data_IF_722877832413
#
_entry.id   IF_722877832413
#
_cell.length_a   1.000
_cell.length_b   1.000
_cell.length_c   1.000
_cell.angle_alpha   90.00
_cell.angle_beta   90.00
_cell.angle_gamma   90.00
#
_symmetry.space_group_name_H-M   'P 1'
#
loop_
_entity.id
_entity.type
_entity.pdbx_description
1 polymer ?
#
# COMPACT_ATOMS: atom_id res chain seq x y z
N UNK A 1 -14.86 -20.66 -5.08
CA UNK A 1 -14.41 -19.71 -3.93
C UNK A 1 -15.19 -17.70 -4.44
N UNK A 2 -15.57 -17.48 -4.22
CA UNK A 2 -16.15 -16.24 -4.20
C UNK A 2 -14.75 -15.18 -4.03
N UNK A 3 -14.42 -13.60 -4.49
CA UNK A 3 -13.79 -12.62 -3.79
C UNK A 3 -14.19 -12.26 -2.41
N UNK A 4 -15.93 -12.28 -2.32
CA UNK A 4 -16.00 -11.45 -1.54
C UNK A 4 -15.99 -12.36 -0.32
N UNK A 5 -15.68 -13.74 0.09
CA UNK A 5 -15.77 -14.60 1.03
C UNK A 5 -13.98 -14.89 1.41
N UNK A 6 -13.34 -14.54 -0.03
CA UNK A 6 -12.03 -15.11 0.72
C UNK A 6 -11.30 -13.48 1.19
N UNK A 7 -11.93 -12.32 0.70
CA UNK A 7 -11.03 -11.41 1.86
C UNK A 7 -12.07 -11.30 3.31
N UNK A 8 -13.28 -11.75 3.15
CA UNK A 8 -14.43 -12.26 4.73
C UNK A 8 -13.04 -13.10 5.70
N UNK A 9 -13.02 -14.39 5.08
CA UNK A 9 -12.24 -15.63 5.60
C UNK A 9 -10.63 -14.89 5.78
N UNK A 10 -10.30 -13.94 5.27
CA UNK A 10 -8.79 -13.05 5.64
C UNK A 10 -9.03 -12.00 6.30
N UNK A 11 -9.78 -11.55 6.88
CA UNK A 11 -10.11 -10.67 8.14
C UNK A 11 -10.47 -9.22 7.59
N UNK A 12 -11.11 -9.04 6.24
CA UNK A 12 -11.05 -7.44 5.67
C UNK A 12 -13.11 -7.89 6.13
N UNK A 13 -13.51 -6.94 6.79
CA UNK A 13 -14.79 -7.12 6.96
C UNK A 13 -15.40 -6.03 5.56
N UNK A 14 -16.61 -6.69 5.29
CA UNK A 14 -17.10 -5.54 3.91
C UNK A 14 -18.28 -4.87 4.17
N UNK A 15 -18.25 -5.41 5.78
CA UNK A 15 -19.50 -4.38 6.19
C UNK A 15 -20.78 -4.35 5.55
N UNK A 16 -21.97 -3.58 5.43
CA UNK A 16 -22.71 -3.42 4.56
C UNK A 16 -22.87 -3.80 3.17
N UNK A 17 -21.45 -3.46 2.43
CA UNK A 17 -21.21 -3.85 1.01
C UNK A 17 -21.10 -5.12 0.89
N UNK A 18 -21.78 -6.04 1.81
CA UNK A 18 -21.49 -7.47 0.98
C UNK A 18 -22.39 -7.98 -0.29
N UNK A 19 -23.40 -7.74 -0.14
CA UNK A 19 -23.88 -8.10 -1.06
C UNK A 19 -23.28 -7.17 -2.48
N UNK A 20 -23.03 -5.63 -2.29
CA UNK A 20 -23.05 -5.28 -3.68
C UNK A 20 -21.38 -6.12 -3.99
N UNK A 21 -21.16 -6.75 -3.50
CA UNK A 21 -19.87 -6.93 -4.07
C UNK A 21 -20.19 -8.90 -4.74
N UNK A 22 -20.92 -9.20 -4.67
CA UNK A 22 -22.27 -9.85 -5.93
C UNK A 22 -21.62 -9.60 -7.11
N UNK A 23 -21.51 -7.79 -7.14
CA UNK A 23 -20.68 -7.56 -8.82
C UNK A 23 -19.71 -7.91 -8.88
N UNK A 24 -18.49 -7.66 -8.07
CA UNK A 24 -17.38 -7.84 -8.44
C UNK A 24 -17.19 -9.65 -8.47
N UNK A 25 -17.36 -10.33 -7.61
CA UNK A 25 -17.76 -11.79 -7.73
C UNK A 25 -18.32 -12.16 -9.15
N UNK A 26 -19.35 -11.06 -9.82
CA UNK A 26 -19.68 -11.81 -11.48
C UNK A 26 -18.80 -11.20 -12.36
N UNK A 27 -17.88 -10.83 -12.18
CA UNK A 27 -16.65 -10.09 -12.98
C UNK A 27 -15.25 -10.93 -12.95
N UNK A 28 -15.41 -11.83 -11.77
CA UNK A 28 -14.23 -12.28 -11.20
C UNK A 28 -14.30 -14.15 -11.64
N UNK A 29 -13.43 -14.20 -12.34
CA UNK A 29 -13.26 -15.42 -12.49
C UNK A 29 -12.22 -16.63 -11.77
N UNK A 30 -12.42 -17.38 -11.30
CA UNK A 30 -11.93 -18.90 -10.27
C UNK A 30 -11.40 -19.58 -11.14
N UNK A 31 -9.73 -19.70 -10.96
CA UNK A 31 -8.78 -20.44 -12.00
C UNK A 31 -7.81 -21.27 -11.31
N UNK A 32 -7.69 -22.31 -11.50
CA UNK A 32 -6.69 -23.70 -10.92
C UNK A 32 -5.56 -23.75 -12.05
N UNK A 33 -4.39 -23.56 -11.89
CA UNK A 33 -3.12 -23.92 -12.98
C UNK A 33 -3.04 -25.29 -12.84
N UNK A 34 -3.26 -25.43 -14.40
CA UNK A 34 -2.50 -26.84 -14.51
C UNK A 34 -1.06 -27.49 -14.51
N UNK A 35 -0.44 -26.30 -14.49
CA UNK A 35 0.89 -26.56 -14.62
C UNK A 35 1.34 -25.22 -14.02
N UNK A 36 3.50 -25.47 -14.33
CA UNK A 36 3.65 -23.97 -13.54
C UNK A 36 3.41 -23.10 -14.63
N UNK A 37 3.08 -21.99 -14.33
CA UNK A 37 3.02 -20.96 -15.49
C UNK A 37 3.46 -19.37 -15.11
N UNK A 38 3.58 -18.43 -15.72
CA UNK A 38 3.93 -16.95 -15.51
C UNK A 38 3.11 -16.42 -15.93
N UNK A 39 1.83 -15.69 -14.74
CA UNK A 39 0.67 -14.40 -14.57
C UNK A 39 1.20 -13.38 -15.25
N UNK A 40 2.42 -13.12 -15.51
CA UNK A 40 2.50 -11.49 -15.71
C UNK A 40 3.97 -11.47 -15.70
N UNK A 41 4.46 -10.97 -17.11
CA UNK A 41 6.16 -10.18 -17.61
C UNK A 41 6.53 -8.92 -16.82
N UNK A 42 7.82 -9.15 -16.67
CA UNK A 42 8.05 -7.56 -16.45
C UNK A 42 8.38 -6.74 -17.64
N UNK A 43 7.16 -5.61 -17.71
CA UNK A 43 7.22 -4.54 -18.10
C UNK A 43 6.29 -4.75 -19.10
N UNK A 44 5.51 -6.00 -19.24
CA UNK A 44 4.11 -6.11 -19.88
C UNK A 44 3.08 -5.13 -19.29
N UNK A 45 2.29 -4.97 -20.01
CA UNK A 45 0.97 -3.86 -19.83
C UNK A 45 -0.04 -5.24 -19.32
N UNK A 46 -0.59 -4.12 -17.79
CA UNK A 46 -1.37 -5.72 -16.96
C UNK A 46 -2.88 -5.22 -17.48
N UNK A 47 -3.25 -6.45 -17.80
CA UNK A 47 -5.07 -6.18 -17.80
C UNK A 47 -5.24 -7.10 -17.11
N UNK A 48 -5.13 -7.38 -16.06
CA UNK A 48 -5.61 -8.30 -14.73
C UNK A 48 -4.95 -8.04 -13.51
N UNK A 49 -5.56 -7.90 -12.42
CA UNK A 49 -5.47 -8.11 -11.37
C UNK A 49 -5.45 -10.01 -10.65
N UNK A 50 -4.96 -10.29 -9.84
CA UNK A 50 -5.22 -11.26 -9.10
C UNK A 50 -5.33 -11.66 -7.52
N UNK A 51 -5.31 -12.99 -7.13
CA UNK A 51 -6.04 -12.90 -5.75
C UNK A 51 -5.24 -14.11 -5.46
N UNK A 52 -4.71 -14.54 -4.71
CA UNK A 52 -4.38 -15.88 -3.70
C UNK A 52 -5.41 -16.61 -3.22
N UNK A 53 -5.84 -17.68 -3.49
CA UNK A 53 -6.34 -18.52 -2.92
C UNK A 53 -5.65 -19.49 -2.08
N UNK A 54 -5.00 -20.32 -2.71
CA UNK A 54 -4.29 -21.03 -1.90
C UNK A 54 -2.99 -21.58 -3.26
N UNK A 55 -1.58 -22.27 -3.00
CA UNK A 55 -0.50 -22.54 -3.60
C UNK A 55 0.78 -21.61 -3.49
N UNK A 56 0.75 -21.27 -4.07
CA UNK A 56 2.52 -20.49 -4.15
C UNK A 56 2.75 -19.79 -5.41
N UNK A 57 2.64 -18.25 -5.30
CA UNK A 57 3.21 -17.38 -6.43
C UNK A 57 4.83 -16.55 -5.62
N UNK A 58 5.49 -16.69 -7.21
CA UNK A 58 6.82 -15.67 -6.69
C UNK A 58 6.99 -14.43 -7.41
N UNK A 59 7.46 -13.54 -6.56
CA UNK A 59 7.69 -12.28 -8.09
C UNK A 59 9.14 -12.58 -7.61
N UNK A 60 9.61 -12.14 -8.81
CA UNK A 60 10.65 -11.68 -9.57
C UNK A 60 10.79 -10.39 -10.44
N UNK A 61 12.05 -9.63 -9.68
CA UNK A 61 12.76 -8.19 -11.02
C UNK A 61 13.45 -9.16 -11.87
N UNK A 62 13.75 -8.66 -12.93
CA UNK A 62 14.97 -9.01 -14.01
C UNK A 62 15.78 -7.74 -14.14
N UNK A 63 16.91 -7.81 -13.85
CA UNK A 63 18.00 -6.65 -14.43
C UNK A 63 18.78 -7.32 -15.25
N UNK A 64 19.69 -6.21 -15.97
CA UNK A 64 20.92 -6.71 -17.04
C UNK A 64 21.75 -7.75 -17.04
N UNK A 65 22.07 -7.73 -15.82
CA UNK A 65 23.19 -8.58 -15.07
C UNK A 65 22.79 -9.82 -14.33
N UNK A 66 21.40 -9.54 -14.01
CA UNK A 66 20.97 -10.49 -12.80
C UNK A 66 19.11 -10.39 -12.49
N UNK A 67 18.56 -11.29 -11.88
CA UNK A 67 17.43 -11.64 -11.09
C UNK A 67 17.47 -11.32 -9.92
N UNK A 68 16.42 -10.82 -9.48
CA UNK A 68 16.18 -10.82 -7.87
C UNK A 68 14.60 -11.01 -7.44
N UNK A 69 14.75 -12.70 -6.52
CA UNK A 69 13.50 -12.53 -6.01
C UNK A 69 12.85 -12.19 -4.83
N UNK A 70 11.87 -11.06 -5.06
CA UNK A 70 11.45 -10.57 -3.78
C UNK A 70 10.47 -11.04 -2.88
N UNK A 71 10.02 -11.97 -3.33
CA UNK A 71 8.82 -12.22 -2.47
C UNK A 71 8.37 -14.01 -3.07
N UNK A 72 8.45 -14.72 -1.90
CA UNK A 72 7.97 -15.67 -2.24
C UNK A 72 5.75 -15.73 -1.59
N UNK A 73 5.01 -15.92 -2.12
CA UNK A 73 3.28 -15.32 -1.67
C UNK A 73 3.23 -16.54 -1.76
N UNK A 74 2.26 -17.33 -0.59
CA UNK A 74 1.65 -17.80 -0.22
C UNK A 74 0.37 -18.06 0.84
N UNK A 75 0.64 -16.53 1.43
CA UNK A 75 -0.95 -16.15 2.11
C UNK A 75 -2.48 -15.89 1.21
N UNK A 76 -3.24 -16.43 0.98
CA UNK A 76 -4.60 -16.34 0.53
C UNK A 76 -4.89 -14.36 0.67
N UNK A 77 -5.83 -14.30 -0.07
CA UNK A 77 -5.90 -13.11 -0.62
C UNK A 77 -4.89 -11.79 -1.00
N UNK A 78 -3.66 -12.62 -0.90
CA UNK A 78 -3.08 -11.51 -1.44
C UNK A 78 -3.03 -11.01 -2.45
N UNK A 79 -2.91 -9.45 -3.04
CA UNK A 79 -3.22 -9.72 -4.53
C UNK A 79 -1.93 -9.45 -5.20
N UNK A 80 -1.87 -9.87 -6.29
CA UNK A 80 -0.70 -9.99 -7.24
C UNK A 80 -1.07 -9.22 -8.17
N UNK A 81 0.13 -8.57 -8.88
CA UNK A 81 -0.18 -7.67 -9.98
C UNK A 81 -0.52 -5.91 -9.78
N UNK A 82 -0.39 -5.65 -8.50
CA UNK A 82 -1.07 -3.92 -8.02
C UNK A 82 -0.31 -2.90 -8.84
N UNK A 83 0.91 -3.20 -9.37
CA UNK A 83 1.69 -2.56 -10.31
C UNK A 83 0.46 -2.08 -11.60
N UNK A 84 -0.26 -3.04 -12.07
CA UNK A 84 -1.10 -2.65 -13.31
C UNK A 84 -2.64 -1.83 -12.82
N UNK A 85 -2.85 -1.62 -12.01
CA UNK A 85 -3.41 -0.45 -11.08
C UNK A 85 -3.21 0.95 -11.28
N UNK A 86 -2.18 0.87 -11.68
CA UNK A 86 -1.71 3.01 -11.87
C UNK A 86 -1.13 2.88 -13.39
N UNK A 87 -1.31 3.60 -13.67
CA UNK A 87 -0.51 4.50 -15.08
C UNK A 87 0.90 4.09 -14.60
N UNK A 88 1.58 3.37 -15.88
CA UNK A 88 1.36 3.37 -17.24
C UNK A 88 0.79 1.81 -16.61
N UNK A 89 0.08 1.27 -15.95
CA UNK A 89 -0.46 -0.23 -15.99
C UNK A 89 0.89 -0.98 -16.86
N UNK A 90 1.54 -1.11 -16.10
CA UNK A 90 2.80 -2.21 -16.40
C UNK A 90 3.39 -2.98 -15.46
N UNK A 91 3.73 -4.35 -15.72
CA UNK A 91 3.80 -4.86 -14.13
C UNK A 91 5.32 -4.62 -13.55
N UNK A 92 5.59 -4.57 -12.62
CA UNK A 92 6.58 -4.00 -12.18
C UNK A 92 7.95 -5.08 -11.91
N UNK A 93 7.61 -6.37 -12.26
CA UNK A 93 8.44 -7.60 -12.16
C UNK A 93 7.60 -8.59 -12.55
N UNK A 94 8.07 -10.16 -12.64
CA UNK A 94 7.57 -11.10 -13.15
C UNK A 94 6.63 -11.64 -12.11
N UNK A 95 5.35 -12.56 -12.15
CA UNK A 95 4.61 -13.32 -11.08
C UNK A 95 4.85 -14.47 -11.60
N UNK A 96 5.34 -15.66 -11.21
CA UNK A 96 5.45 -16.71 -11.45
C UNK A 96 4.78 -17.88 -10.30
N UNK A 97 3.75 -18.96 -10.67
CA UNK A 97 3.08 -19.54 -10.07
C UNK A 97 3.21 -21.15 -10.14
N UNK A 98 3.04 -21.69 -9.21
CA UNK A 98 3.33 -23.54 -9.36
C UNK A 98 1.74 -23.95 -9.35
N UNK A 99 1.98 -25.00 -10.12
CA UNK A 99 0.92 -25.91 -10.83
C UNK A 99 -0.17 -26.37 -9.33
N UNK A 100 -1.16 -26.39 -9.72
CA UNK A 100 -2.17 -27.02 -7.90
C UNK A 100 -2.16 -25.49 -7.67
N UNK A 101 -1.99 -24.42 -8.10
CA UNK A 101 -2.00 -23.05 -7.80
C UNK A 101 -3.39 -22.74 -7.70
N UNK A 102 -4.32 -21.96 -6.94
CA UNK A 102 -5.71 -21.39 -6.68
C UNK A 102 -5.67 -20.12 -6.97
N UNK A 103 -6.60 -18.90 -7.84
CA UNK A 103 -6.96 -17.70 -7.94
C UNK A 103 -7.44 -17.28 -8.67
N UNK A 104 -8.30 -16.08 -7.70
CA UNK A 104 -8.86 -15.27 -8.60
C UNK A 104 -8.35 -14.45 -9.71
N UNK A 105 -8.89 -14.29 -10.74
CA UNK A 105 -8.56 -13.02 -11.43
C UNK A 105 -9.65 -11.67 -12.28
N UNK A 106 -9.18 -10.77 -11.65
CA UNK A 106 -10.38 -9.59 -12.52
C UNK A 106 -10.06 -9.08 -13.42
N UNK A 107 -10.73 -8.50 -14.46
CA UNK A 107 -10.16 -7.79 -15.68
C UNK A 107 -10.16 -6.48 -15.62
N UNK A 108 -9.09 -5.19 -15.85
CA UNK A 108 -8.95 -4.28 -15.00
C UNK A 108 -10.26 -3.43 -15.95
N UNK A 109 -10.56 -3.79 -17.06
CA UNK A 109 -11.38 -2.86 -18.19
C UNK A 109 -12.80 -3.30 -17.72
N UNK A 110 -13.20 -4.46 -16.71
CA UNK A 110 -14.19 -4.39 -16.14
C UNK A 110 -14.29 -3.87 -14.90
N UNK A 111 -13.39 -3.52 -14.14
CA UNK A 111 -13.21 -2.79 -12.54
C UNK A 111 -13.52 -1.28 -13.12
N UNK A 112 -12.76 -0.68 -14.45
CA UNK A 112 -12.85 0.32 -14.69
C UNK A 112 -14.64 0.90 -15.07
N UNK A 113 -15.18 -0.33 -16.02
CA UNK A 113 -16.50 0.16 -16.17
C UNK A 113 -17.00 0.11 -15.03
N UNK A 114 -17.17 -0.64 -14.08
CA UNK A 114 -17.91 -1.05 -12.54
C UNK A 114 -17.61 0.23 -11.90
N UNK A 115 -16.34 0.61 -11.98
CA UNK A 115 -16.44 2.20 -11.02
C UNK A 115 -16.84 3.12 -11.59
N UNK A 116 -17.34 3.20 -12.70
CA UNK A 116 -18.19 4.26 -13.40
C UNK A 116 -19.54 4.33 -13.17
N UNK A 117 -19.87 3.07 -12.65
CA UNK A 117 -21.68 2.37 -12.22
C UNK A 117 -21.50 2.64 -10.33
N UNK A 118 -20.29 2.59 -10.15
CA UNK A 118 -20.61 2.17 -8.62
C UNK A 118 -18.67 2.19 -7.83
N UNK A 119 -18.71 3.47 -7.93
CA UNK A 119 -17.52 4.45 -7.26
C UNK A 119 -17.40 3.73 -5.80
N UNK A 120 -18.22 3.58 -4.87
CA UNK A 120 -18.02 3.50 -3.43
C UNK A 120 -17.69 2.05 -3.07
N UNK A 121 -18.16 1.33 -4.12
CA UNK A 121 -18.04 -0.60 -4.21
C UNK A 121 -16.24 -0.80 -4.52
N UNK A 122 -16.18 -0.67 -5.91
CA UNK A 122 -14.37 -0.17 -6.27
C UNK A 122 -13.54 0.92 -4.80
N UNK A 123 -14.05 1.76 -4.46
CA UNK A 123 -13.40 2.27 -3.25
C UNK A 123 -13.08 1.28 -1.95
N UNK A 124 -13.85 -0.13 -1.66
CA UNK A 124 -14.02 -0.49 -0.76
C UNK A 124 -13.16 -1.81 -1.06
N UNK A 125 -13.32 -1.97 -2.83
CA UNK A 125 -12.00 -3.06 -3.05
C UNK A 125 -10.74 -2.54 -2.96
N UNK A 126 -10.21 -1.23 -3.39
CA UNK A 126 -8.78 -0.40 -3.05
C UNK A 126 -8.37 -0.30 -2.02
N UNK A 127 -9.11 -0.20 -0.68
CA UNK A 127 -8.96 -0.70 0.49
C UNK A 127 -8.65 -1.68 0.77
N UNK A 128 -9.55 -3.21 0.08
CA UNK A 128 -9.19 -4.53 0.65
C UNK A 128 -7.76 -4.92 -0.11
N UNK A 129 -7.43 -4.13 -1.11
CA UNK A 129 -6.48 -4.22 -1.72
C UNK A 129 -5.01 -3.98 -0.77
N UNK A 130 -5.11 -2.97 -0.62
CA UNK A 130 -4.22 -2.12 0.28
C UNK A 130 -4.17 -2.88 1.46
N UNK A 131 -4.72 -3.40 2.16
CA UNK A 131 -4.89 -4.07 3.23
C UNK A 131 -4.07 -5.14 3.32
N UNK A 132 -4.61 -5.92 2.17
CA UNK A 132 -3.54 -7.40 2.04
C UNK A 132 -2.41 -7.21 1.34
N UNK A 133 -1.85 -6.37 0.49
CA UNK A 133 -0.79 -5.78 0.21
C UNK A 133 -0.04 -5.55 1.45
N UNK A 134 -0.46 -4.65 2.14
CA UNK A 134 0.28 -4.13 3.51
C UNK A 134 0.47 -4.81 4.11
N UNK A 135 -0.43 -6.38 4.52
CA UNK A 135 -0.15 -7.58 5.20
C UNK A 135 1.11 -8.26 4.95
N UNK A 136 1.16 -8.21 3.09
CA UNK A 136 2.22 -9.00 2.63
C UNK A 136 3.60 -8.14 2.64
N UNK A 137 3.56 -6.69 3.41
CA UNK A 137 4.91 -6.09 3.37
C UNK A 137 5.49 -6.76 4.86
N UNK A 138 4.70 -6.87 5.40
CA UNK A 138 4.66 -7.03 7.22
C UNK A 138 5.38 -8.27 7.21
N UNK A 139 4.37 -9.50 6.90
CA UNK A 139 5.23 -10.40 7.27
C UNK A 139 6.07 -10.92 6.45
N UNK A 140 6.78 -10.33 5.28
CA UNK A 140 7.69 -10.73 4.64
C UNK A 140 9.34 -10.35 5.50
N UNK A 141 8.74 -8.85 5.70
CA UNK A 141 9.77 -8.81 7.19
C UNK A 141 10.15 -9.36 8.65
N UNK A 142 9.23 -11.10 8.72
CA UNK A 142 9.44 -11.55 10.34
C UNK A 142 9.60 -10.68 11.13
N UNK A 143 8.73 -9.27 11.22
CA UNK A 143 8.72 -8.24 12.24
C UNK A 143 8.23 -8.98 14.06
N UNK A 144 7.38 -10.06 13.93
CA UNK A 144 7.27 -10.90 15.69
C UNK A 144 8.26 -11.08 16.29
N UNK A 145 9.86 -11.08 15.39
CA UNK A 145 10.61 -11.72 16.48
C UNK A 145 11.53 -10.57 16.86
N UNK A 146 11.63 -9.75 16.25
CA UNK A 146 13.31 -8.36 16.17
C UNK A 146 13.11 -7.39 17.33
N UNK A 147 12.26 -7.05 17.58
CA UNK A 147 12.30 -5.76 17.90
C UNK A 147 11.72 -5.32 19.29
N UNK A 148 11.97 -5.53 20.45
CA UNK A 148 11.60 -4.93 21.52
C UNK A 148 12.56 -3.54 21.83
N UNK A 149 12.67 -3.06 20.59
CA UNK A 149 13.38 -1.20 21.40
C UNK A 149 12.56 -0.62 21.90
N UNK A 150 12.48 -1.10 23.18
CA UNK A 150 11.40 0.06 24.00
C UNK A 150 11.89 1.52 24.80
N UNK A 151 13.17 1.46 24.24
CA UNK A 151 13.95 2.86 24.12
C UNK A 151 13.37 4.18 23.15
N UNK A 152 12.50 2.99 22.41
CA UNK A 152 12.12 4.36 21.14
C UNK A 152 10.62 4.84 21.44
N UNK A 153 11.08 6.20 21.78
CA UNK A 153 9.63 6.78 22.31
C UNK A 153 8.84 7.46 21.00
N UNK A 154 8.14 7.31 20.66
CA UNK A 154 7.14 8.32 19.58
C UNK A 154 6.80 9.53 20.05
N UNK A 155 7.12 10.51 18.85
CA UNK A 155 6.89 11.98 19.38
C UNK A 155 5.46 12.63 18.92
N UNK A 156 4.68 12.85 19.55
CA UNK A 156 3.39 12.82 19.44
C UNK A 156 3.59 13.88 18.44
N UNK A 157 4.59 15.36 17.69
CA UNK A 157 4.94 16.47 16.86
C UNK A 157 4.09 17.38 17.75
N UNK A 158 3.69 18.68 17.51
CA UNK A 158 3.63 19.88 17.86
C UNK A 158 2.39 20.54 16.75
N UNK A 159 1.22 20.48 17.26
CA UNK A 159 0.39 20.93 15.95
C UNK A 159 0.54 22.35 14.98
N UNK A 160 0.50 22.49 13.87
CA UNK A 160 0.99 23.35 13.00
C UNK A 160 -0.52 24.10 12.27
N UNK A 161 -0.16 25.27 12.30
CA UNK A 161 -1.42 25.55 11.20
C UNK A 161 -1.79 25.25 9.86
N UNK A 162 -2.75 24.90 9.51
CA UNK A 162 -2.97 24.36 8.20
C UNK A 162 -2.49 25.20 7.37
N UNK A 163 -2.02 25.89 7.09
CA UNK A 163 -1.74 27.08 5.91
C UNK A 163 -0.60 26.95 5.41
N UNK A 164 -1.00 25.63 4.63
CA UNK A 164 0.19 25.13 3.28
C UNK A 164 0.15 26.55 2.30
N UNK A 165 1.28 27.13 2.88
CA UNK A 165 2.02 27.97 1.98
C UNK A 165 2.45 28.13 0.45
N UNK A 166 2.10 26.98 0.11
CA UNK A 166 2.58 26.36 -1.32
C UNK A 166 2.01 25.12 -2.03
N UNK A 167 0.76 25.20 -1.73
CA UNK A 167 -0.21 23.94 -2.33
C UNK A 167 0.32 23.38 -3.82
N UNK A 168 0.74 24.48 -4.97
CA UNK A 168 1.50 24.21 -5.83
C UNK A 168 2.96 23.09 -5.94
N UNK A 169 3.67 23.80 -5.04
CA UNK A 169 4.87 22.78 -4.40
C UNK A 169 5.15 21.54 -3.82
N UNK A 170 3.29 21.30 -3.68
CA UNK A 170 2.74 19.62 -2.80
C UNK A 170 2.38 18.85 -4.21
N UNK A 171 1.99 19.45 -4.69
CA UNK A 171 1.19 18.93 -6.23
C UNK A 171 2.13 18.67 -7.16
N UNK A 172 3.36 19.29 -7.15
CA UNK A 172 4.72 18.71 -8.20
C UNK A 172 5.10 17.09 -7.29
N UNK A 173 4.84 17.08 -6.40
CA UNK A 173 5.16 15.50 -5.29
C UNK A 173 4.25 14.64 -6.12
N UNK A 174 5.46 13.79 -5.87
CA UNK A 174 4.27 12.29 -6.65
C UNK A 174 3.37 11.72 -6.19
N UNK A 175 3.05 11.58 -4.79
CA UNK A 175 2.15 11.39 -4.46
C UNK A 175 0.57 11.94 -4.78
N UNK A 176 0.71 13.80 -4.43
CA UNK A 176 -0.49 14.53 -5.06
C UNK A 176 -0.63 15.06 -6.87
N UNK A 177 0.31 14.63 -7.91
CA UNK A 177 0.47 14.53 -8.69
C UNK A 177 -0.98 14.19 -9.85
N UNK A 178 -1.39 13.50 -9.42
CA UNK A 178 -2.88 13.21 -9.72
C UNK A 178 -3.92 13.58 -9.44
N UNK A 179 -3.68 14.50 -7.95
CA UNK A 179 -5.17 14.87 -7.59
C UNK A 179 -5.35 16.53 -8.40
N UNK A 180 -6.64 17.07 -8.41
CA UNK A 180 -6.79 18.09 -8.65
C UNK A 180 -6.59 19.02 -7.72
N UNK A 181 -6.71 20.55 -7.59
CA UNK A 181 -6.53 21.73 -6.51
C UNK A 181 -7.91 21.06 -5.80
N UNK A 182 -9.30 20.80 -6.00
CA UNK A 182 -10.08 20.57 -5.31
C UNK A 182 -10.07 19.32 -4.18
N UNK A 183 -9.57 18.13 -5.18
CA UNK A 183 -9.15 17.12 -4.24
C UNK A 183 -7.88 17.28 -3.21
N UNK A 184 -6.78 18.06 -3.39
CA UNK A 184 -6.15 18.36 -2.29
C UNK A 184 -6.51 19.06 -1.84
N UNK A 185 -7.49 20.01 -1.66
CA UNK A 185 -7.63 20.87 -0.58
C UNK A 185 -8.86 19.84 0.45
N UNK A 186 -9.22 18.96 0.06
CA UNK A 186 -10.08 17.85 1.03
C UNK A 186 -9.32 17.07 0.94
N UNK A 187 -8.28 16.66 0.58
CA UNK A 187 -7.53 15.37 1.13
C UNK A 187 -7.17 16.38 2.34
N UNK A 188 -6.23 17.58 2.52
CA UNK A 188 -5.29 18.06 3.26
C UNK A 188 -6.34 18.49 4.56
N UNK A 189 -7.80 18.56 4.23
CA UNK A 189 -8.75 18.76 5.56
C UNK A 189 -8.71 17.92 5.90
N UNK A 190 -9.12 16.67 5.56
CA UNK A 190 -9.54 15.45 6.37
C UNK A 190 -7.85 15.01 7.53
N UNK A 191 -7.00 15.93 7.33
CA UNK A 191 -5.86 15.92 8.91
C UNK A 191 -5.42 16.86 9.14
N UNK A 192 -4.18 16.47 9.84
CA UNK A 192 -4.21 17.49 11.07
C UNK A 192 -2.41 17.56 10.58
N UNK A 193 -1.70 18.85 10.00
CA UNK A 193 -0.05 18.95 10.00
C UNK A 193 0.38 18.92 11.08
N UNK A 194 1.43 18.68 11.78
CA UNK A 194 2.29 18.18 12.92
C UNK A 194 3.49 18.65 12.73
N UNK A 195 4.49 19.69 13.27
CA UNK A 195 5.50 19.54 13.20
C UNK A 195 6.63 18.58 14.08
N UNK A 196 7.74 18.29 13.48
CA UNK A 196 8.60 17.27 14.49
C UNK A 196 10.17 18.07 14.40
N UNK A 197 10.64 18.39 15.88
CA UNK A 197 11.90 18.90 15.32
C UNK A 197 12.94 17.95 15.18
N UNK A 198 14.29 18.04 15.04
CA UNK A 198 15.41 16.97 14.78
C UNK A 198 15.33 15.97 15.68
N UNK A 199 16.02 15.08 15.40
CA UNK A 199 16.09 13.63 16.13
C UNK A 199 15.08 13.11 16.76
N UNK A 200 13.43 13.75 16.39
CA UNK A 200 12.19 12.93 16.62
C UNK A 200 11.56 11.93 15.91
N UNK A 201 10.88 10.64 16.57
CA UNK A 201 11.11 9.43 16.23
C UNK A 201 9.10 10.14 15.90
N UNK A 202 8.80 9.68 14.41
CA UNK A 202 7.60 10.10 13.76
C UNK A 202 6.83 8.46 13.46
N UNK A 203 7.66 7.51 13.34
CA UNK A 203 6.90 5.75 12.93
C UNK A 203 7.88 4.97 13.84
N UNK A 204 7.47 4.36 14.67
CA UNK A 204 8.28 2.94 15.22
C UNK A 204 7.96 1.32 14.34
N UNK A 205 9.01 0.83 13.67
CA UNK A 205 8.55 -0.28 13.87
C UNK A 205 7.94 -1.45 14.57
N UNK A 206 6.72 -2.12 14.00
CA UNK A 206 6.21 -3.05 14.78
C UNK A 206 5.12 -2.40 15.88
N UNK A 207 5.25 -1.16 15.73
CA UNK A 207 3.64 -0.47 15.80
C UNK A 207 2.59 -0.53 15.53
N UNK A 208 1.25 -0.49 15.79
CA UNK A 208 0.15 -0.50 14.64
C UNK A 208 0.02 0.58 14.45
N UNK A 209 0.04 0.69 13.23
CA UNK A 209 -0.16 1.91 11.96
C UNK A 209 -2.22 2.75 12.38
N UNK A 210 -1.59 3.74 12.66
CA UNK A 210 -2.72 4.80 13.25
C UNK A 210 -3.11 5.63 12.27
N UNK A 211 -3.07 5.34 10.23
CA UNK A 211 -3.03 5.88 9.55
C UNK A 211 -2.82 6.61 8.29
N UNK A 212 -2.27 6.81 7.85
CA UNK A 212 -1.54 7.39 6.69
C UNK A 212 -0.58 8.87 7.00
N UNK A 213 0.67 8.71 7.01
CA UNK A 213 1.34 10.13 7.65
C UNK A 213 2.03 10.67 5.78
N UNK A 214 1.95 12.08 5.52
CA UNK A 214 2.51 12.29 4.49
C UNK A 214 3.57 13.38 4.63
N UNK A 215 4.94 13.23 4.25
CA UNK A 215 5.70 14.47 4.24
C UNK A 215 5.07 15.41 3.69
N UNK A 216 5.54 16.63 4.09
CA UNK A 216 5.28 17.68 3.67
C UNK A 216 6.60 18.89 3.23
N UNK A 217 7.22 18.90 4.38
CA UNK A 217 8.31 19.13 4.10
C UNK A 217 9.34 18.56 5.09
N UNK A 218 10.75 19.05 4.46
CA UNK A 218 11.67 18.54 5.83
C UNK A 218 12.67 17.49 5.29
N UNK A 219 13.09 16.79 6.73
CA UNK A 219 13.75 15.35 5.94
C UNK A 219 14.09 14.23 6.70
N UNK A 220 13.81 13.41 6.81
CA UNK A 220 13.65 12.10 7.71
C UNK A 220 14.28 10.70 6.97
N UNK A 221 14.94 9.95 8.03
CA UNK A 221 15.59 8.69 7.73
C UNK A 221 14.50 7.81 8.07
N UNK A 222 14.12 7.04 7.38
CA UNK A 222 13.90 5.48 8.03
C UNK A 222 14.89 4.05 7.76
N UNK A 223 14.21 3.54 9.07
CA UNK A 223 15.07 2.63 9.26
C UNK A 223 14.29 1.34 9.17
N UNK A 224 15.08 0.80 8.57
CA UNK A 224 14.44 -0.67 8.16
C UNK A 224 15.33 -1.54 8.48
N UNK A 225 14.73 -2.81 9.20
CA UNK A 225 15.84 -4.11 9.31
C UNK A 225 15.49 -5.15 8.70
N UNK A 226 16.62 -5.54 7.80
CA UNK A 226 16.96 -6.83 6.95
C UNK A 226 17.36 -7.77 7.58
N UNK A 227 16.73 -8.75 7.39
CA UNK A 227 17.41 -10.25 8.13
C UNK A 227 17.89 -11.09 6.55
N UNK A 228 19.30 -11.04 6.23
CA UNK A 228 20.46 -11.49 5.35
C UNK A 228 21.70 -12.36 5.91
N UNK A 229 21.36 -13.61 5.42
CA UNK A 229 22.48 -14.53 6.07
C UNK A 229 22.03 -14.97 7.46
N UNK A 230 20.83 -14.67 8.18
CA UNK A 230 20.91 -15.15 9.39
C UNK A 230 21.35 -14.21 10.57
N UNK A 231 21.80 -12.62 10.02
CA UNK A 231 22.25 -12.02 10.39
C UNK A 231 21.16 -10.50 10.20
N UNK A 232 20.88 -9.38 11.13
CA UNK A 232 20.39 -8.44 11.13
C UNK A 232 20.91 -7.57 10.47
N UNK A 233 20.56 -6.68 9.46
CA UNK A 233 21.45 -5.18 8.80
C UNK A 233 19.95 -4.04 9.40
N UNK A 234 20.49 -3.01 9.74
CA UNK A 234 20.19 -1.68 10.05
C UNK A 234 20.51 -0.73 8.37
N UNK A 235 19.16 -0.51 7.71
CA UNK A 235 19.46 -0.03 6.47
C UNK A 235 19.11 1.73 6.82
N UNK A 236 19.32 2.64 6.38
CA UNK A 236 18.78 3.45 6.69
C UNK A 236 18.88 4.05 5.10
N UNK A 237 17.68 4.94 4.90
CA UNK A 237 17.06 5.74 3.82
C UNK A 237 16.66 6.77 3.77
N UNK A 238 17.30 7.93 3.79
CA UNK A 238 17.12 9.25 3.54
C UNK A 238 15.86 9.99 2.86
N UNK A 239 15.12 10.28 3.63
CA UNK A 239 14.16 10.79 2.59
C UNK A 239 13.68 12.41 2.45
N UNK A 240 13.58 13.47 1.56
CA UNK A 240 13.84 15.00 1.56
C UNK A 240 12.25 15.27 1.01
N UNK A 241 11.90 14.31 0.12
CA UNK A 241 11.20 14.76 -1.36
C UNK A 241 9.24 14.92 -0.22
N UNK A 242 8.99 16.04 -0.84
CA UNK A 242 7.60 16.31 -0.16
C UNK A 242 6.81 14.99 -0.62
N UNK A 243 5.36 14.26 -0.48
CA UNK A 243 4.33 14.12 -0.94
C UNK A 243 4.99 12.76 -0.85
N UNK A 244 5.54 12.00 0.34
CA UNK A 244 6.54 10.95 0.36
C UNK A 244 5.43 10.23 1.58
N UNK A 245 4.24 9.18 1.11
CA UNK A 245 4.10 8.55 2.72
C UNK A 245 5.24 7.85 3.24
N UNK A 246 5.03 8.67 4.84
CA UNK A 246 5.72 7.80 5.63
C UNK A 246 4.95 6.65 6.41
N UNK A 247 3.57 6.23 6.37
CA UNK A 247 3.05 4.80 6.63
C UNK A 247 1.96 4.86 5.55
N UNK A 248 1.30 4.09 5.84
CA UNK A 248 0.31 3.56 4.63
C UNK A 248 -1.23 3.05 5.54
N UNK A 249 -2.16 3.20 5.04
CA UNK A 249 -3.37 2.74 5.39
C UNK A 249 -4.55 2.38 4.75
N UNK A 250 -5.43 1.55 5.06
CA UNK A 250 -6.39 0.62 4.47
C UNK A 250 -7.55 1.63 4.34
N UNK A 251 -7.46 2.48 5.41
CA UNK A 251 -8.56 2.59 6.48
C UNK A 251 -9.20 1.71 6.91
N UNK A 252 -9.09 0.69 6.65
CA UNK A 252 -9.91 -0.22 7.32
C UNK A 252 -8.89 -1.34 8.08
N UNK A 253 -9.01 -2.28 9.21
CA UNK A 253 -8.47 -2.81 9.67
C UNK A 253 -6.98 -2.67 10.57
N UNK A 254 -6.29 -3.28 11.24
CA UNK A 254 -4.89 -3.05 11.95
C UNK A 254 -3.81 -4.03 10.70
N UNK A 255 -2.72 -2.99 10.79
CA UNK A 255 -1.34 -3.58 10.60
C UNK A 255 -0.21 -2.60 10.91
N UNK A 256 0.78 -3.43 10.77
CA UNK A 256 2.05 -2.84 11.51
C UNK A 256 3.00 -2.00 11.13
N UNK A 257 3.17 -1.10 11.36
CA UNK A 257 4.56 -0.24 10.74
C UNK A 257 5.56 -1.09 10.13
N UNK A 258 6.20 -1.18 8.90
CA UNK A 258 7.66 -2.21 8.16
C UNK A 258 8.43 -1.52 8.53
N UNK A 259 8.95 -0.08 9.27
CA UNK A 259 10.01 0.73 9.68
C UNK A 259 9.49 1.72 10.72
N UNK A 260 10.98 1.92 11.07
CA UNK A 260 10.72 3.49 11.89
C UNK A 260 11.13 4.42 11.22
N UNK A 261 10.55 5.70 11.75
CA UNK A 261 10.81 6.86 10.52
C UNK A 261 11.13 8.26 12.30
N UNK A 262 12.39 8.71 11.59
CA UNK A 262 13.17 9.75 12.66
C UNK A 262 13.39 11.01 11.49
N UNK A 263 13.02 12.13 12.25
CA UNK A 263 13.06 13.48 11.63
C UNK A 263 14.61 13.45 12.10
N UNK A 264 15.64 14.34 11.18
CA UNK A 264 16.90 14.50 10.80
C UNK A 264 17.28 16.37 10.83
N UNK A 265 15.67 16.84 10.46
CA UNK A 265 15.58 18.44 10.87
C UNK A 265 14.32 18.70 11.01
N UNK A 266 13.84 20.01 11.37
CA UNK A 266 12.58 20.55 11.76
C UNK A 266 11.59 19.99 9.97
N UNK A 267 10.76 18.97 10.25
CA UNK A 267 9.59 18.34 9.57
C UNK A 267 8.36 18.72 9.61
N UNK A 268 7.44 18.98 8.78
CA UNK A 268 6.23 19.13 8.89
C UNK A 268 5.86 17.70 8.30
N UNK A 269 4.65 17.35 8.42
CA UNK A 269 3.88 15.54 8.42
C UNK A 269 2.32 15.88 8.32
N UNK A 270 1.67 15.68 7.54
CA UNK A 270 0.23 15.52 7.09
C UNK A 270 0.10 14.42 7.99
N UNK A 271 -1.24 14.04 8.86
CA UNK A 271 -1.72 12.65 9.49
C UNK A 271 -2.99 12.69 9.30
N UNK A 272 -3.49 11.34 8.66
CA UNK A 272 -4.58 11.46 8.68
C UNK A 272 -5.21 10.01 9.08
N UNK A 273 -6.36 9.82 9.94
CA UNK A 273 -6.49 8.74 10.81
C UNK A 273 -6.92 7.59 10.01
N UNK A 274 -7.22 6.07 10.50
CA UNK A 274 -7.70 5.47 9.83
C UNK A 274 -9.15 6.04 9.65
N UNK A 275 -9.83 6.13 10.59
CA UNK A 275 -11.12 6.52 10.73
C UNK A 275 -11.40 7.41 9.37
N UNK A 276 -11.04 8.59 9.57
CA UNK A 276 -10.63 9.83 8.32
C UNK A 276 -10.50 8.95 7.11
N UNK A 277 -10.04 8.24 6.60
CA UNK A 277 -9.98 6.94 5.51
C UNK A 277 -11.34 6.23 5.14
N UNK A 278 -11.46 5.50 6.38
CA UNK A 278 -12.54 4.82 6.15
C UNK A 278 -13.97 5.55 5.58
N UNK A 279 -13.84 6.59 6.83
CA UNK A 279 -15.13 7.55 6.00
C UNK A 279 -15.16 8.11 4.61
N UNK A 280 -13.96 8.37 4.05
CA UNK A 280 -13.40 8.94 2.58
C UNK A 280 -14.30 7.75 1.80
N UNK A 281 -14.25 6.53 2.00
CA UNK A 281 -14.60 5.48 1.43
C UNK A 281 -15.98 5.55 1.15
N UNK A 282 -17.14 6.47 1.81
CA UNK A 282 -18.43 6.62 1.59
C UNK A 282 -18.58 8.06 1.11
N UNK A 283 -18.15 9.38 1.96
CA UNK A 283 -18.44 10.67 1.31
C UNK A 283 -17.56 10.96 0.39
N UNK A 284 -16.53 10.54 -0.44
CA UNK A 284 -16.29 10.64 -1.68
C UNK A 284 -15.26 9.51 -2.22
N UNK A 285 -15.91 8.40 -2.66
CA UNK A 285 -15.07 7.19 -2.89
C UNK A 285 -13.95 7.51 -3.89
N UNK A 286 -14.51 8.75 -5.32
CA UNK A 286 -13.78 8.93 -6.66
C UNK A 286 -12.04 9.65 -5.52
N UNK A 287 -12.07 10.17 -4.61
CA UNK A 287 -10.91 10.71 -4.08
C UNK A 287 -10.29 9.42 -3.26
N UNK A 288 -11.14 8.79 -2.51
CA UNK A 288 -10.52 7.80 -1.79
C UNK A 288 -9.89 6.82 -2.58
N UNK A 289 -10.56 6.08 -4.18
CA UNK A 289 -9.76 5.76 -4.79
C UNK A 289 -8.44 6.03 -5.49
N UNK A 290 -8.21 7.45 -5.67
CA UNK A 290 -7.23 8.20 -6.05
C UNK A 290 -5.73 7.90 -5.10
N UNK A 291 -6.83 8.18 -3.98
CA UNK A 291 -5.43 8.21 -2.67
C UNK A 291 -5.19 6.42 -2.53
N UNK A 292 -5.81 5.28 -2.79
CA UNK A 292 -5.42 3.93 -2.46
C UNK A 292 -4.47 3.44 -3.51
N UNK A 293 -4.77 3.96 -5.03
CA UNK A 293 -4.14 4.16 -5.86
C UNK A 293 -2.96 4.89 -5.50
N UNK A 294 -2.33 5.32 -5.28
CA UNK A 294 -1.68 6.30 -4.68
C UNK A 294 -0.43 6.12 -3.43
N UNK A 295 -1.23 5.38 -2.70
CA UNK A 295 -0.23 4.35 -1.82
C UNK A 295 0.00 3.05 -2.49
N UNK A 296 -0.58 2.33 -3.06
CA UNK A 296 -0.30 1.39 -3.81
C UNK A 296 0.50 1.61 -4.55
N UNK A 297 0.79 2.49 -5.59
CA UNK A 297 2.04 2.86 -6.42
C UNK A 297 3.47 2.98 -5.60
N UNK A 298 3.04 3.90 -4.30
CA UNK A 298 4.11 3.95 -3.70
C UNK A 298 4.92 2.58 -3.43
N UNK A 299 4.19 1.76 -3.10
CA UNK A 299 4.29 0.47 -2.30
C UNK A 299 5.06 -0.31 -3.36
N UNK A 300 4.90 -0.40 -4.42
CA UNK A 300 5.36 -0.64 -5.68
C UNK A 300 6.83 -0.73 -5.74
N UNK A 301 7.39 0.52 -5.54
CA UNK A 301 8.43 1.42 -5.26
C UNK A 301 9.37 1.36 -4.06
N UNK A 302 8.63 0.91 -3.19
CA UNK A 302 9.46 1.08 -1.79
C UNK A 302 9.87 -0.24 -1.66
N UNK A 303 9.83 -1.27 -2.13
CA UNK A 303 10.10 -2.85 -1.64
C UNK A 303 11.45 -2.50 -1.63
N UNK A 304 11.76 -3.00 -0.46
CA UNK A 304 13.93 -2.59 -0.60
C UNK A 304 13.94 -3.07 -1.19
N UNK A 305 14.90 -2.72 -2.36
CA UNK A 305 15.98 -3.56 -3.12
C UNK A 305 17.14 -4.03 -1.72
N UNK A 306 16.68 -5.09 -1.20
CA UNK A 306 17.64 -6.28 -1.07
C UNK A 306 18.93 -6.39 -1.76
N UNK A 307 19.60 -5.15 -1.81
CA UNK A 307 20.71 -5.63 -2.37
C UNK A 307 21.80 -6.90 -1.30
#
# INVERSE_FOLDING_TARGET
MKLSELFQQNGFDLGNLKESFGLIDGISEHIIAGSDEVLAKQHQISENIYFLIKGKATFTKYFETKSITFAKITKPATPLGISGLNQPNRFMGEIFIEGGTEYISIKLDDLRDLQQKNSKLISTLYSAISFFSFQLLVSSRNLNTLYKDDEIQISPGIPSEKSITNIHRIKSATFFSTLTDDDLEKFIKLGNIKMYSSNQYIVKEGDVSKGLKILLSGKVDGLFHNFINGKIRRNFRTLTRAGIALTLSSGKGDFFNPYTIKSTRDTKVLHISNEALENLITSDPELSIKIFKRQLWQLGRFQPVSC
#
